data_IF_664220836305
#
_entry.id   IF_664220836305
#
_cell.length_a   1.000
_cell.length_b   1.000
_cell.length_c   1.000
_cell.angle_alpha   90.00
_cell.angle_beta   90.00
_cell.angle_gamma   90.00
#
_symmetry.space_group_name_H-M   'P 1'
#
loop_
_entity.id
_entity.type
_entity.pdbx_description
1 polymer ?
#
# COMPACT_ATOMS: atom_id res chain seq x y z
N UNK A 1 25.40 -21.01 -9.48
CA UNK A 1 24.89 -20.59 -10.66
C UNK A 1 23.65 -19.51 -10.59
N UNK A 2 23.09 -19.70 -9.53
CA UNK A 2 22.35 -18.44 -9.49
C UNK A 2 22.96 -17.13 -8.46
N UNK A 3 23.63 -17.59 -7.46
CA UNK A 3 24.44 -16.12 -7.31
C UNK A 3 25.15 -15.37 -8.21
N UNK A 4 25.38 -15.91 -9.51
CA UNK A 4 26.37 -15.50 -10.85
C UNK A 4 25.02 -14.64 -11.62
N UNK A 5 24.17 -15.40 -11.26
CA UNK A 5 22.65 -14.83 -12.17
C UNK A 5 22.57 -13.88 -11.60
N UNK A 6 21.98 -13.74 -10.28
CA UNK A 6 21.51 -12.43 -9.71
C UNK A 6 22.94 -11.50 -9.22
N UNK A 7 24.50 -11.78 -9.58
CA UNK A 7 25.11 -10.22 -9.48
C UNK A 7 24.97 -9.50 -10.82
N UNK A 8 24.82 -10.59 -12.09
CA UNK A 8 24.26 -10.12 -13.41
C UNK A 8 23.05 -8.86 -13.47
N UNK A 9 22.11 -9.40 -12.83
CA UNK A 9 20.85 -8.75 -12.62
C UNK A 9 20.71 -7.50 -11.68
N UNK A 10 22.28 -7.96 -10.83
CA UNK A 10 21.85 -6.56 -9.77
C UNK A 10 22.89 -5.57 -10.65
N UNK A 11 24.02 -5.63 -11.41
CA UNK A 11 24.56 -5.00 -12.17
C UNK A 11 23.44 -4.43 -13.03
N UNK A 12 22.95 -4.74 -13.94
CA UNK A 12 22.15 -4.20 -14.74
C UNK A 12 21.02 -3.54 -14.02
N UNK A 13 20.18 -3.83 -13.37
CA UNK A 13 19.41 -2.47 -11.97
C UNK A 13 19.89 -1.77 -11.69
N UNK A 14 21.29 -1.70 -11.35
CA UNK A 14 22.00 -0.31 -11.22
C UNK A 14 22.31 0.35 -12.59
N UNK A 15 22.87 -0.29 -13.60
CA UNK A 15 23.00 0.23 -14.59
C UNK A 15 21.83 1.52 -15.25
N UNK A 16 20.49 0.58 -15.13
CA UNK A 16 18.87 1.20 -15.59
C UNK A 16 18.57 2.35 -14.75
N UNK A 17 18.88 2.17 -12.83
CA UNK A 17 18.85 3.64 -11.84
C UNK A 17 19.98 4.64 -12.39
N UNK A 18 21.19 4.28 -12.60
CA UNK A 18 21.69 5.98 -13.17
C UNK A 18 21.07 6.13 -14.40
N UNK A 19 20.79 5.42 -15.38
CA UNK A 19 20.15 6.14 -16.67
C UNK A 19 19.07 6.64 -16.47
N UNK A 20 17.82 6.08 -15.52
CA UNK A 20 16.48 7.20 -15.08
C UNK A 20 16.80 7.83 -14.08
N UNK A 21 18.11 8.16 -13.41
CA UNK A 21 18.16 9.03 -12.26
C UNK A 21 17.07 8.88 -10.97
N UNK A 22 16.32 7.67 -11.20
CA UNK A 22 15.21 7.17 -10.22
C UNK A 22 16.05 6.23 -8.84
N UNK A 23 16.65 7.07 -7.63
CA UNK A 23 17.21 5.94 -7.10
C UNK A 23 16.00 5.43 -6.45
N UNK A 24 15.02 5.74 -6.54
CA UNK A 24 13.50 4.91 -5.70
C UNK A 24 13.47 2.97 -6.62
N UNK A 25 13.58 3.15 -8.05
CA UNK A 25 13.76 2.02 -8.57
C UNK A 25 15.06 1.75 -8.41
N UNK A 26 15.67 1.55 -8.35
CA UNK A 26 17.14 1.07 -7.78
C UNK A 26 16.76 0.31 -6.31
N UNK A 27 16.56 1.19 -5.57
CA UNK A 27 16.23 0.40 -4.06
C UNK A 27 15.11 -0.47 -4.08
N UNK A 28 14.02 -0.07 -4.72
CA UNK A 28 12.69 -1.32 -4.74
C UNK A 28 13.63 -3.08 -5.38
N UNK A 29 14.32 -2.76 -6.82
CA UNK A 29 14.78 -3.55 -7.69
C UNK A 29 16.07 -4.36 -6.59
N UNK A 30 16.35 -3.87 -6.24
CA UNK A 30 17.69 -4.38 -5.22
C UNK A 30 17.06 -5.28 -4.04
N UNK A 31 16.41 -4.48 -3.52
CA UNK A 31 15.49 -5.31 -2.20
C UNK A 31 14.80 -6.59 -2.87
N UNK A 32 13.98 -6.20 -3.81
CA UNK A 32 13.50 -7.62 -4.29
C UNK A 32 14.54 -8.80 -4.49
N UNK A 33 15.47 -8.32 -5.82
CA UNK A 33 16.76 -9.47 -5.65
C UNK A 33 17.05 -10.15 -4.27
N UNK A 34 17.59 -9.41 -3.30
CA UNK A 34 17.92 -9.76 -2.09
C UNK A 34 16.76 -10.53 -1.31
N UNK A 35 15.93 -10.66 -1.56
CA UNK A 35 14.42 -10.94 -1.06
C UNK A 35 14.01 -12.65 -1.64
N UNK A 36 14.99 -13.05 -2.80
CA UNK A 36 14.45 -13.85 -3.75
C UNK A 36 14.88 -15.58 -2.88
N UNK A 37 15.85 -15.58 -1.85
CA UNK A 37 15.91 -16.80 -1.22
C UNK A 37 15.33 -16.66 0.28
N UNK A 38 14.11 -15.26 0.82
CA UNK A 38 13.81 -15.19 1.76
C UNK A 38 12.10 -15.86 1.91
N UNK A 39 12.11 -16.18 3.17
CA UNK A 39 10.63 -16.66 3.27
C UNK A 39 9.83 -16.05 2.99
N UNK A 40 8.54 -15.36 2.29
CA UNK A 40 7.88 -14.40 2.03
C UNK A 40 7.07 -14.76 3.16
N UNK A 41 6.28 -15.36 4.24
CA UNK A 41 6.38 -15.01 5.25
C UNK A 41 6.85 -14.24 6.60
N UNK A 42 8.37 -14.09 6.39
CA UNK A 42 9.42 -13.38 7.03
C UNK A 42 9.46 -12.38 6.70
N UNK A 43 9.37 -12.10 4.84
CA UNK A 43 9.72 -10.21 4.57
C UNK A 43 8.19 -9.95 4.92
N UNK A 44 6.85 -10.70 4.97
CA UNK A 44 5.58 -9.43 5.81
C UNK A 44 5.84 -9.67 6.44
N UNK A 45 5.76 -10.28 7.32
CA UNK A 45 6.36 -10.08 9.00
C UNK A 45 7.31 -8.96 9.03
N UNK A 46 8.25 -8.95 8.55
CA UNK A 46 9.21 -7.91 8.96
C UNK A 46 8.72 -6.32 8.25
N UNK A 47 8.34 -6.44 7.27
CA UNK A 47 7.28 -5.38 6.55
C UNK A 47 5.85 -4.37 7.76
N UNK A 48 5.32 -5.52 8.01
CA UNK A 48 4.25 -5.44 9.26
C UNK A 48 5.00 -4.54 10.17
N UNK A 49 5.64 -5.04 10.98
CA UNK A 49 6.72 -4.49 11.75
C UNK A 49 7.27 -3.45 11.90
N UNK A 50 8.19 -3.25 10.29
CA UNK A 50 8.54 -2.17 10.01
C UNK A 50 7.83 -0.26 10.01
N UNK A 51 6.65 -1.15 9.04
CA UNK A 51 5.49 0.02 9.10
C UNK A 51 4.56 0.34 10.34
N UNK A 52 4.51 -0.48 11.04
CA UNK A 52 3.63 0.05 12.32
C UNK A 52 4.92 0.67 13.50
N UNK A 53 6.20 0.23 13.31
CA UNK A 53 7.05 1.25 14.04
C UNK A 53 7.05 2.13 13.58
N UNK A 54 7.13 2.82 11.94
CA UNK A 54 7.31 3.97 11.20
C UNK A 54 5.76 4.50 11.54
N UNK A 55 5.09 4.49 11.77
CA UNK A 55 3.71 5.01 12.12
C UNK A 55 3.41 5.56 13.22
N UNK A 56 4.04 4.49 14.46
CA UNK A 56 4.01 5.20 15.19
C UNK A 56 5.31 6.26 16.05
N UNK A 57 6.46 6.36 15.02
CA UNK A 57 7.51 7.17 15.39
C UNK A 57 7.07 8.22 14.68
N UNK A 58 6.12 8.27 13.77
CA UNK A 58 5.78 9.43 13.21
C UNK A 58 4.91 10.24 13.82
N UNK A 59 3.91 9.25 14.18
CA UNK A 59 2.31 9.69 14.58
C UNK A 59 1.98 10.70 16.06
N UNK A 60 3.03 9.60 16.93
CA UNK A 60 3.35 9.94 18.08
C UNK A 60 4.12 11.15 18.49
N UNK A 61 4.55 11.12 17.63
CA UNK A 61 6.03 12.70 18.09
C UNK A 61 4.83 13.69 17.58
N UNK A 62 4.01 13.99 16.09
CA UNK A 62 3.08 14.49 15.52
C UNK A 62 2.22 15.29 16.86
N UNK A 63 1.29 14.21 17.08
CA UNK A 63 0.68 14.40 18.18
C UNK A 63 0.88 15.08 19.53
N UNK A 64 2.33 14.93 19.88
CA UNK A 64 2.55 15.50 21.21
C UNK A 64 3.31 17.22 20.92
N UNK A 65 3.14 17.47 19.33
CA UNK A 65 3.55 18.76 18.86
C UNK A 65 4.85 18.65 19.03
N UNK A 66 6.08 17.42 18.77
CA UNK A 66 7.10 17.49 18.20
C UNK A 66 7.31 17.82 16.49
N UNK A 67 6.76 17.21 16.02
CA UNK A 67 6.40 17.31 14.69
C UNK A 67 5.41 17.95 14.19
N UNK A 68 5.57 19.11 12.80
CA UNK A 68 4.71 19.92 12.21
C UNK A 68 3.64 18.58 12.33
N UNK A 69 2.28 18.96 12.12
CA UNK A 69 0.96 18.05 11.39
C UNK A 69 0.61 18.98 10.32
N UNK A 70 0.86 19.02 9.33
CA UNK A 70 0.29 19.40 8.26
C UNK A 70 -1.37 19.47 8.02
N UNK A 71 -2.07 20.60 7.88
CA UNK A 71 -2.98 20.55 7.57
C UNK A 71 -3.49 21.13 6.19
N UNK A 72 -4.18 19.90 5.36
CA UNK A 72 -4.76 19.94 4.11
C UNK A 72 -6.16 20.79 4.23
N UNK A 73 -6.36 21.75 3.13
CA UNK A 73 -7.69 21.22 2.72
C UNK A 73 -7.94 20.81 1.37
N UNK A 74 -8.95 19.58 1.35
CA UNK A 74 -9.32 18.66 0.21
C UNK A 74 -10.82 18.89 0.63
N UNK A 75 -11.08 19.40 -0.33
CA UNK A 75 -13.03 19.74 -0.92
C UNK A 75 -13.44 20.17 0.50
N UNK A 76 -12.81 21.11 0.79
CA UNK A 76 -13.75 21.87 2.06
C UNK A 76 -13.38 21.67 3.52
N UNK A 77 -12.80 20.14 3.63
CA UNK A 77 -12.22 19.51 4.67
C UNK A 77 -11.28 19.39 5.10
N UNK A 78 -10.81 19.62 6.64
CA UNK A 78 -9.30 19.53 7.08
C UNK A 78 -9.00 18.21 7.00
N UNK A 79 -7.61 17.88 6.15
CA UNK A 79 -7.00 16.67 6.48
C UNK A 79 -5.79 16.18 7.37
N UNK A 80 -5.54 15.70 7.51
CA UNK A 80 -4.41 16.06 8.69
C UNK A 80 -3.33 15.10 8.28
N UNK A 81 -1.94 15.46 8.07
CA UNK A 81 -1.29 14.19 7.58
C UNK A 81 -0.23 13.99 8.92
N UNK A 82 -0.86 14.28 9.59
CA UNK A 82 -0.39 13.26 10.95
C UNK A 82 1.25 13.29 10.98
N UNK A 83 2.26 14.11 10.55
CA UNK A 83 3.39 14.23 10.94
C UNK A 83 4.03 13.61 9.53
N UNK A 84 3.73 13.39 8.62
CA UNK A 84 3.84 12.99 6.94
C UNK A 84 3.53 13.81 6.17
N UNK A 85 4.36 14.30 5.08
CA UNK A 85 4.26 14.89 4.09
C UNK A 85 3.27 14.86 3.43
N UNK A 86 2.21 13.81 3.34
CA UNK A 86 0.72 13.95 2.63
C UNK A 86 -0.17 13.38 3.85
N UNK A 87 -1.21 13.82 3.60
CA UNK A 87 -2.33 13.25 4.24
C UNK A 87 -3.09 11.99 3.90
N UNK A 88 -2.17 11.03 2.71
CA UNK A 88 -2.98 10.15 2.20
C UNK A 88 -1.76 8.84 2.69
N UNK A 89 -0.58 9.35 3.27
CA UNK A 89 0.52 8.38 3.57
C UNK A 89 -0.11 7.17 4.29
N UNK A 90 -0.81 7.51 5.53
CA UNK A 90 -0.90 6.79 6.87
C UNK A 90 -2.51 6.04 6.16
N UNK A 91 -3.15 6.41 5.66
CA UNK A 91 -4.26 5.10 4.92
C UNK A 91 -4.06 4.47 4.32
N UNK A 92 -2.85 4.78 3.27
CA UNK A 92 -2.48 3.71 2.03
C UNK A 92 -1.45 2.61 3.10
N UNK A 93 -0.79 3.02 4.19
CA UNK A 93 0.64 1.87 5.37
C UNK A 93 -0.46 1.66 6.20
N UNK A 94 -1.31 1.55 6.31
CA UNK A 94 -2.27 0.84 7.10
C UNK A 94 -3.48 0.21 6.58
N UNK A 95 -3.43 0.20 5.10
CA UNK A 95 -4.13 -0.60 4.51
C UNK A 95 -3.15 -1.77 3.98
N UNK A 96 -2.03 -1.60 3.51
CA UNK A 96 -0.50 -2.53 3.59
C UNK A 96 -0.75 -3.10 4.68
N UNK A 97 -0.84 -2.65 6.02
CA UNK A 97 -0.47 -3.31 7.18
C UNK A 97 -1.94 -4.34 7.38
N UNK A 98 -2.93 -4.13 6.91
CA UNK A 98 -3.95 -5.08 7.13
C UNK A 98 -3.79 -5.86 6.41
N UNK A 99 -4.06 -5.88 5.28
CA UNK A 99 -3.84 -6.59 4.40
C UNK A 99 -2.65 -7.92 4.19
N UNK A 100 -1.26 -7.52 4.82
CA UNK A 100 -0.77 -8.08 4.86
C UNK A 100 -0.39 -9.07 6.22
N UNK A 101 -1.70 -8.29 7.46
CA UNK A 101 -1.86 -9.43 8.58
C UNK A 101 -2.88 -10.70 8.43
N UNK A 102 -3.59 -9.77 7.44
CA UNK A 102 -4.85 -10.82 6.84
C UNK A 102 -3.94 -12.22 5.74
N UNK A 103 -2.89 -11.57 5.11
CA UNK A 103 -2.49 -13.00 4.63
C UNK A 103 -1.69 -13.55 5.24
N UNK A 104 -0.63 -12.89 6.49
CA UNK A 104 -0.05 -14.10 7.40
C UNK A 104 -1.07 -14.55 8.26
N UNK A 105 -2.38 -14.13 8.39
CA UNK A 105 -3.67 -15.16 9.53
C UNK A 105 -3.63 -16.61 9.00
N UNK A 106 -2.80 -17.70 9.74
CA UNK A 106 -3.46 -19.30 9.59
C UNK A 106 -4.26 -19.70 9.81
N UNK A 107 -5.26 -19.20 10.17
CA UNK A 107 -6.78 -19.72 10.50
C UNK A 107 -7.66 -18.55 10.61
N UNK A 108 -9.41 -19.05 10.26
CA UNK A 108 -10.20 -18.14 10.07
C UNK A 108 -10.40 -17.65 11.31
N UNK A 109 -10.38 -18.00 12.67
CA UNK A 109 -10.61 -17.21 13.51
C UNK A 109 -9.68 -15.92 13.37
N UNK A 110 -8.18 -16.00 13.40
CA UNK A 110 -7.46 -14.81 13.29
C UNK A 110 -8.02 -13.70 12.03
N UNK A 111 -8.23 -14.84 11.34
CA UNK A 111 -8.66 -13.43 9.71
C UNK A 111 -9.65 -12.28 10.00
N UNK A 112 -10.75 -13.21 10.87
CA UNK A 112 -11.88 -12.34 11.19
C UNK A 112 -11.69 -11.75 12.35
N UNK A 113 -10.79 -11.80 13.09
CA UNK A 113 -9.74 -11.27 14.29
C UNK A 113 -9.35 -9.67 13.29
N UNK A 114 -8.53 -9.59 12.31
CA UNK A 114 -8.32 -8.56 11.42
C UNK A 114 -9.19 -7.83 10.76
N UNK A 115 -10.33 -8.86 10.36
CA UNK A 115 -11.17 -8.28 9.45
C UNK A 115 -12.10 -7.12 10.68
N UNK A 116 -12.75 -7.51 11.36
CA UNK A 116 -13.36 -6.78 12.85
C UNK A 116 -12.58 -5.52 13.08
N UNK A 117 -10.96 -5.74 13.14
CA UNK A 117 -9.97 -4.33 14.18
C UNK A 117 -9.89 -3.84 13.02
N UNK A 118 -9.85 -3.98 11.85
CA UNK A 118 -9.46 -3.53 10.72
C UNK A 118 -10.79 -1.87 10.28
N UNK A 119 -11.73 -2.35 10.39
CA UNK A 119 -13.22 -1.89 9.83
C UNK A 119 -13.03 -0.46 10.77
N UNK A 120 -13.01 -0.55 12.32
CA UNK A 120 -13.12 1.11 12.89
C UNK A 120 -11.67 1.85 12.99
N UNK A 121 -10.60 0.86 12.55
CA UNK A 121 -9.34 1.61 12.52
C UNK A 121 -9.70 2.41 11.12
N UNK A 122 -9.77 1.69 10.02
CA UNK A 122 -10.08 2.22 8.83
C UNK A 122 -11.10 3.51 8.82
N UNK A 123 -12.14 3.48 9.02
CA UNK A 123 -13.16 4.67 9.13
C UNK A 123 -12.79 5.50 10.23
N UNK A 124 -11.78 5.53 11.06
CA UNK A 124 -11.44 6.25 11.85
C UNK A 124 -9.70 7.42 11.03
N UNK A 125 -9.29 6.58 10.51
CA UNK A 125 -8.34 7.13 9.16
C UNK A 125 -9.11 7.89 8.56
N UNK A 126 -9.66 7.16 7.69
CA UNK A 126 -10.79 8.03 6.62
C UNK A 126 -11.09 9.31 7.00
N UNK A 127 -11.81 9.60 8.81
CA UNK A 127 -11.93 10.87 9.38
C UNK A 127 -11.15 11.34 9.24
N UNK A 128 -10.17 11.19 9.57
CA UNK A 128 -8.69 12.40 9.66
C UNK A 128 -8.31 12.72 8.34
N UNK A 129 -7.77 11.69 7.53
CA UNK A 129 -7.32 11.93 6.24
C UNK A 129 -8.36 12.12 5.61
N UNK A 130 -9.46 12.22 5.30
CA UNK A 130 -10.36 12.55 4.31
C UNK A 130 -9.99 11.53 2.96
N UNK A 131 -9.24 10.67 2.44
CA UNK A 131 -8.40 9.61 1.16
C UNK A 131 -9.66 8.60 1.10
N UNK A 132 -10.69 9.17 0.02
CA UNK A 132 -11.76 7.94 -0.50
C UNK A 132 -11.11 6.69 -0.57
N UNK A 133 -10.18 6.85 -1.92
CA UNK A 133 -9.43 5.97 -2.63
C UNK A 133 -8.93 4.80 -1.76
N UNK A 134 -8.41 4.78 -0.69
CA UNK A 134 -8.10 4.06 0.18
C UNK A 134 -9.02 3.24 0.88
N UNK A 135 -9.80 3.87 1.06
CA UNK A 135 -11.54 3.62 1.90
C UNK A 135 -12.02 2.54 0.72
N UNK A 136 -12.14 2.62 -0.66
CA UNK A 136 -12.87 2.26 -1.81
C UNK A 136 -11.59 0.79 -1.81
N UNK A 137 -10.73 0.93 -2.31
CA UNK A 137 -9.76 -0.54 -2.01
C UNK A 137 -9.83 -1.15 -0.82
N UNK A 138 -10.45 -0.68 0.17
CA UNK A 138 -10.73 -1.29 1.31
C UNK A 138 -11.80 -1.66 1.38
N UNK A 139 -12.63 -1.39 1.02
CA UNK A 139 -14.65 -1.84 0.99
C UNK A 139 -14.75 -3.02 -0.08
N UNK A 140 -14.08 -2.75 -1.41
CA UNK A 140 -13.58 -3.50 -2.42
C UNK A 140 -12.91 -4.75 -1.98
N UNK A 141 -11.68 -4.97 -1.20
CA UNK A 141 -11.03 -6.17 -0.67
C UNK A 141 -11.86 -6.71 0.24
N UNK A 142 -12.76 -5.80 1.12
CA UNK A 142 -14.11 -6.29 2.44
C UNK A 142 -15.08 -7.68 1.34
N UNK A 143 -15.49 -6.98 0.16
CA UNK A 143 -16.14 -7.57 -0.63
C UNK A 143 -15.63 -8.86 -1.28
N UNK A 144 -14.23 -8.75 -1.51
CA UNK A 144 -13.71 -9.57 -2.16
C UNK A 144 -14.16 -11.40 -1.55
N UNK A 145 -13.54 -11.04 -0.22
CA UNK A 145 -13.18 -11.77 0.93
C UNK A 145 -14.32 -12.16 1.46
N UNK A 146 -15.77 -11.57 1.43
CA UNK A 146 -16.61 -12.36 1.43
C UNK A 146 -17.58 -13.04 0.67
N UNK A 147 -17.38 -12.88 -1.00
CA UNK A 147 -17.24 -13.29 -1.89
C UNK A 147 -16.50 -14.99 -2.49
N UNK A 148 -15.44 -14.32 -1.49
CA UNK A 148 -14.59 -15.56 -1.38
C UNK A 148 -15.17 -16.66 -0.70
N UNK A 149 -15.88 -16.70 0.73
CA UNK A 149 -16.18 -17.12 1.67
C UNK A 149 -17.57 -17.33 1.48
N UNK A 150 -18.07 -16.96 0.38
CA UNK A 150 -19.90 -17.43 0.28
C UNK A 150 -19.61 -18.66 -0.69
N UNK A 151 -18.73 -18.43 -1.80
CA UNK A 151 -18.85 -19.15 -2.97
C UNK A 151 -17.63 -20.80 -2.32
N UNK A 152 -17.53 -20.52 -1.21
CA UNK A 152 -16.96 -21.85 -0.58
C UNK A 152 -15.53 -22.19 -1.01
N UNK A 153 -14.85 -21.24 -1.35
CA UNK A 153 -13.39 -21.34 -2.18
C UNK A 153 -12.53 -21.25 -1.11
N UNK A 154 -12.26 -22.81 -0.82
CA UNK A 154 -11.26 -22.91 0.42
C UNK A 154 -9.78 -22.72 0.32
N UNK A 155 -9.41 -22.05 -0.55
CA UNK A 155 -7.82 -21.36 -1.32
C UNK A 155 -8.11 -19.73 -0.85
N UNK A 156 -7.39 -19.78 0.10
CA UNK A 156 -6.59 -17.92 0.33
C UNK A 156 -6.38 -17.75 -0.83
N UNK A 157 -5.25 -18.38 -1.51
CA UNK A 157 -4.30 -17.76 -2.23
C UNK A 157 -5.14 -17.92 -4.10
N UNK A 158 -6.32 -17.83 -4.02
CA UNK A 158 -6.97 -17.73 -5.26
C UNK A 158 -7.77 -16.42 -5.11
N UNK A 159 -7.91 -16.27 -3.99
CA UNK A 159 -8.71 -14.59 -3.91
C UNK A 159 -7.50 -13.19 -4.12
N UNK A 160 -6.65 -13.97 -3.41
CA UNK A 160 -5.35 -12.75 -3.10
C UNK A 160 -4.85 -12.70 -4.62
N UNK A 161 -4.40 -13.59 -5.58
CA UNK A 161 -4.07 -13.58 -6.64
C UNK A 161 -5.21 -13.08 -7.43
N UNK A 162 -6.68 -13.64 -8.18
CA UNK A 162 -7.73 -12.83 -8.36
C UNK A 162 -7.67 -11.40 -8.34
N UNK A 163 -7.42 -10.74 -7.08
CA UNK A 163 -7.62 -9.91 -6.69
C UNK A 163 -6.29 -8.81 -7.33
N UNK A 164 -5.41 -9.20 -6.70
CA UNK A 164 -4.07 -9.11 -7.39
C UNK A 164 -3.69 -8.82 -8.80
N UNK A 165 -4.35 -10.06 -9.86
CA UNK A 165 -4.66 -9.97 -11.40
C UNK A 165 -5.53 -9.16 -11.44
N UNK A 166 -6.07 -8.74 -11.34
CA UNK A 166 -7.59 -7.66 -11.71
C UNK A 166 -7.33 -6.17 -11.08
N UNK A 167 -6.72 -5.87 -9.71
CA UNK A 167 -6.33 -4.94 -9.54
C UNK A 167 -5.82 -4.37 -10.05
N UNK A 168 -4.16 -4.71 -10.62
CA UNK A 168 -3.21 -4.32 -11.20
C UNK A 168 -3.20 -3.59 -12.68
N UNK A 169 -4.02 -4.44 -13.58
CA UNK A 169 -4.48 -4.02 -14.87
C UNK A 169 -5.77 -2.88 -14.68
N UNK A 170 -6.34 -3.18 -13.69
CA UNK A 170 -6.99 -2.05 -13.62
C UNK A 170 -6.91 -0.80 -12.77
N UNK A 171 -5.89 -0.72 -11.90
CA UNK A 171 -5.32 0.37 -11.96
C UNK A 171 -4.77 1.02 -13.04
N UNK A 172 -3.55 0.50 -13.53
CA UNK A 172 -2.90 0.82 -14.86
C UNK A 172 -3.34 1.63 -16.03
N UNK A 173 -4.87 0.72 -16.31
CA UNK A 173 -5.62 1.14 -17.12
C UNK A 173 -6.27 2.39 -16.21
N UNK A 174 -6.91 2.73 -15.19
CA UNK A 174 -7.48 4.11 -14.67
C UNK A 174 -6.64 4.93 -15.00
N UNK A 175 -5.38 4.57 -14.05
CA UNK A 175 -3.79 6.03 -14.43
C UNK A 175 -4.15 6.27 -15.58
N UNK A 176 -3.82 5.36 -16.73
CA UNK A 176 -3.50 5.77 -18.26
C UNK A 176 -4.82 6.67 -18.29
N UNK A 177 -6.06 6.04 -18.33
CA UNK A 177 -7.29 7.13 -18.68
C UNK A 177 -6.94 8.46 -17.82
N UNK A 178 -7.02 8.39 -16.94
CA UNK A 178 -6.40 9.77 -16.07
C UNK A 178 -5.93 10.27 -16.79
N UNK A 179 -4.17 9.87 -16.54
CA UNK A 179 -3.44 10.41 -17.54
C UNK A 179 -3.57 10.87 -18.94
N UNK A 180 -4.27 10.21 -19.88
CA UNK A 180 -5.16 11.03 -21.23
C UNK A 180 -6.17 11.74 -21.37
N UNK A 181 -6.77 11.89 -19.87
CA UNK A 181 -7.70 13.11 -19.44
C UNK A 181 -7.18 14.49 -19.11
N UNK A 182 -6.49 14.29 -18.52
CA UNK A 182 -5.32 15.19 -17.96
C UNK A 182 -4.25 16.04 -19.15
N UNK A 183 -4.03 15.18 -19.94
CA UNK A 183 -3.41 15.68 -21.26
C UNK A 183 -4.15 16.32 -22.48
N UNK A 184 -5.74 16.20 -22.02
CA UNK A 184 -6.32 16.83 -23.37
C UNK A 184 -6.93 18.01 -22.50
N UNK A 185 -7.06 17.93 -21.86
CA UNK A 185 -8.10 19.82 -21.03
C UNK A 185 -6.53 19.71 -20.42
N UNK A 186 -5.99 20.90 -21.33
CA UNK A 186 -5.58 22.05 -21.44
C UNK A 186 -5.91 23.00 -20.24
N UNK A 187 -7.49 23.01 -19.47
CA UNK A 187 -8.33 23.73 -18.95
C UNK A 187 -7.64 23.91 -17.69
N UNK A 188 -7.03 22.65 -16.96
CA UNK A 188 -6.59 22.78 -15.40
C UNK A 188 -4.93 22.89 -15.25
N UNK A 189 -4.07 23.52 -16.50
CA UNK A 189 -2.91 23.67 -16.33
C UNK A 189 -2.53 25.48 -16.02
N UNK A 190 -4.10 26.29 -15.75
CA UNK A 190 -4.04 27.61 -15.82
C UNK A 190 -4.41 27.88 -14.47
N UNK A 191 -4.46 26.73 -13.00
CA UNK A 191 -5.22 27.03 -12.23
C UNK A 191 -3.88 26.59 -10.63
#
# INVERSE_FOLDING_TARGET
>A
RDLIVRGLIGIIVIFITINLRSTEFGVYSLAIIASLNIDSKRIVRFNVISNICFIVSVVLPALIGIIANDIYIHEGKKAYALGFSYYSNIPYMVLVVTLALFWLANSQKKEKIVLITSIPIQILIYKVSTTRLVLGIYCVFMVAVLLSRLLNTNKKHKVLIFFSAIMFPCAAIITFLISIYYTKNSFFMTL
#
